data_IF_153798243938
#
_entry.id   IF_153798243938
#
_cell.length_a   1.000
_cell.length_b   1.000
_cell.length_c   1.000
_cell.angle_alpha   90.00
_cell.angle_beta   90.00
_cell.angle_gamma   90.00
#
_symmetry.space_group_name_H-M   'P 1'
#
loop_
_entity.id
_entity.type
_entity.pdbx_description
1 polymer ?
#
# COMPACT_ATOMS: atom_id res chain seq x y z
N UNK A 1 -14.17 14.35 8.75
CA UNK A 1 -13.91 13.05 8.50
C UNK A 1 -13.14 13.33 7.64
N UNK A 2 -12.20 11.78 7.63
CA UNK A 2 -11.12 11.76 6.87
C UNK A 2 -12.03 10.90 5.74
N UNK A 3 -11.62 11.27 4.82
CA UNK A 3 -11.75 10.47 2.96
C UNK A 3 -10.55 9.72 2.87
N UNK A 4 -10.63 8.75 2.49
CA UNK A 4 -9.87 7.63 1.41
C UNK A 4 -10.18 7.72 1.45
N UNK A 5 -9.71 7.06 -0.23
CA UNK A 5 -10.03 7.12 -1.54
C UNK A 5 -8.09 5.72 -1.93
N UNK A 6 -8.43 4.96 -2.29
CA UNK A 6 -7.32 3.92 -3.18
C UNK A 6 -7.39 3.59 -4.23
N UNK A 7 -6.14 4.09 -5.10
CA UNK A 7 -6.63 4.06 -6.63
C UNK A 7 -4.90 3.26 -7.20
N UNK A 8 -5.34 2.13 -8.09
CA UNK A 8 -3.93 1.80 -8.95
C UNK A 8 -3.90 2.94 -10.42
N UNK A 9 -2.38 2.57 -10.41
CA UNK A 9 -2.10 3.83 -11.44
C UNK A 9 -0.96 3.06 -11.78
N UNK A 10 -0.43 3.80 -13.13
CA UNK A 10 0.88 3.01 -14.02
C UNK A 10 1.30 4.15 -14.65
N UNK A 11 2.47 4.56 -15.15
CA UNK A 11 3.53 5.36 -15.72
C UNK A 11 4.71 4.83 -16.12
N UNK A 12 5.69 5.98 -16.39
CA UNK A 12 7.14 5.49 -16.66
C UNK A 12 7.49 5.16 -15.74
N UNK A 13 8.92 4.57 -15.82
CA UNK A 13 9.62 4.00 -14.71
C UNK A 13 10.39 5.22 -14.58
N UNK A 14 10.41 5.62 -13.12
CA UNK A 14 10.88 6.71 -12.00
C UNK A 14 12.09 6.86 -11.32
N UNK A 15 12.52 7.59 -11.05
CA UNK A 15 13.36 7.44 -9.82
C UNK A 15 12.59 7.34 -8.72
N UNK A 16 13.08 6.74 -7.42
CA UNK A 16 12.14 6.91 -6.64
C UNK A 16 12.25 7.95 -5.80
N UNK A 17 13.67 9.45 -5.61
CA UNK A 17 14.01 10.16 -4.79
C UNK A 17 13.02 11.28 -5.56
N UNK A 18 12.89 11.64 -7.15
CA UNK A 18 12.07 12.19 -7.61
C UNK A 18 10.77 12.24 -7.44
N UNK A 19 10.48 11.25 -7.27
CA UNK A 19 8.93 10.44 -7.19
C UNK A 19 8.33 11.31 -5.92
N UNK A 20 9.10 10.88 -5.17
CA UNK A 20 8.77 11.22 -3.61
C UNK A 20 9.12 12.63 -3.22
N UNK A 21 9.67 13.19 -3.88
CA UNK A 21 9.65 14.73 -3.94
C UNK A 21 8.38 15.20 -4.78
N UNK A 22 8.06 15.16 -6.14
CA UNK A 22 6.42 15.01 -6.33
C UNK A 22 5.25 14.87 -5.39
N UNK A 23 5.54 13.87 -4.57
CA UNK A 23 4.72 13.44 -3.83
C UNK A 23 4.69 14.20 -2.25
N UNK A 24 5.73 14.49 -1.81
CA UNK A 24 5.59 15.71 -1.10
C UNK A 24 5.51 17.08 -1.36
N UNK A 25 5.51 17.53 -2.82
CA UNK A 25 4.71 18.65 -3.03
C UNK A 25 3.44 19.16 -3.50
N UNK A 26 2.28 17.59 -3.05
CA UNK A 26 0.91 17.50 -3.25
C UNK A 26 0.54 18.38 -2.11
N UNK A 27 -1.04 19.00 -2.45
CA UNK A 27 -1.87 19.90 -1.34
C UNK A 27 -2.56 18.86 -0.62
N UNK A 28 -2.44 17.31 -0.31
CA UNK A 28 -2.91 16.52 0.26
C UNK A 28 -1.81 15.25 0.48
N UNK A 29 -2.35 14.26 1.57
CA UNK A 29 -1.46 13.50 2.28
C UNK A 29 -2.04 12.29 1.12
N UNK A 30 -0.86 11.60 0.03
CA UNK A 30 -0.39 10.53 -0.91
C UNK A 30 0.23 9.80 -0.32
N UNK A 31 0.27 7.99 0.02
CA UNK A 31 0.70 7.39 0.21
C UNK A 31 1.45 6.09 -1.45
N UNK A 32 1.92 6.52 -1.60
CA UNK A 32 2.38 5.61 -2.75
C UNK A 32 3.08 4.14 -2.59
N UNK A 33 2.78 3.49 -3.11
CA UNK A 33 3.12 2.23 -2.76
C UNK A 33 3.59 1.10 -4.12
N UNK A 34 4.39 -0.02 -4.02
CA UNK A 34 4.77 -0.73 -5.17
C UNK A 34 3.57 -1.67 -5.40
N UNK A 35 2.35 -1.51 -6.40
CA UNK A 35 1.45 -2.32 -6.57
C UNK A 35 1.80 -3.59 -6.88
N UNK A 36 3.10 -3.97 -7.05
CA UNK A 36 3.39 -5.54 -7.59
C UNK A 36 3.82 -6.09 -6.38
N UNK A 37 3.87 -5.73 -5.28
CA UNK A 37 3.28 -6.22 -4.05
C UNK A 37 2.16 -6.18 -3.46
N UNK A 38 1.17 -5.51 -4.07
CA UNK A 38 -0.13 -5.35 -3.13
C UNK A 38 -1.05 -6.22 -3.66
N UNK A 39 -1.50 -7.08 -3.10
CA UNK A 39 -2.49 -8.45 -3.76
C UNK A 39 -3.17 -7.84 -4.21
N UNK A 40 -4.51 -6.70 -3.57
CA UNK A 40 -6.10 -6.33 -3.56
C UNK A 40 -6.29 -5.18 -3.59
N UNK A 41 -7.45 -4.72 -4.05
CA UNK A 41 -8.01 -3.45 -3.20
C UNK A 41 -8.34 -3.28 -1.99
N UNK A 42 -8.51 -5.28 -1.44
CA UNK A 42 -9.24 -5.12 -0.06
C UNK A 42 -7.90 -5.06 0.60
N UNK A 43 -6.57 -5.71 0.06
CA UNK A 43 -5.37 -5.48 0.92
C UNK A 43 -4.91 -4.04 1.33
N UNK A 44 -4.99 -3.03 0.92
CA UNK A 44 -4.84 -1.61 1.07
C UNK A 44 -6.34 -1.27 1.63
N UNK A 45 -7.48 -1.53 1.61
CA UNK A 45 -8.26 -0.90 2.57
C UNK A 45 -8.54 -1.60 3.99
N UNK A 46 -7.82 -3.23 4.23
CA UNK A 46 -7.33 -3.56 5.57
C UNK A 46 -6.41 -2.73 6.10
N UNK A 47 -5.85 -2.76 5.61
CA UNK A 47 -4.44 -1.58 5.82
C UNK A 47 -5.10 -0.36 6.77
N UNK A 48 -6.02 0.40 5.80
CA UNK A 48 -6.42 1.88 6.40
C UNK A 48 -7.17 1.53 7.44
N UNK A 49 -8.36 0.51 7.63
CA UNK A 49 -8.73 0.47 9.10
C UNK A 49 -8.29 0.57 9.63
N UNK A 50 -7.32 -0.75 9.74
CA UNK A 50 -5.96 -0.91 10.96
C UNK A 50 -5.59 0.03 11.27
N UNK A 51 -4.95 1.24 10.58
CA UNK A 51 -4.31 2.38 10.74
C UNK A 51 -5.21 3.48 11.61
N UNK A 52 -6.03 3.45 11.13
CA UNK A 52 -6.84 4.55 11.19
C UNK A 52 -7.32 4.06 12.89
N UNK A 53 -7.47 2.62 13.11
CA UNK A 53 -8.23 2.12 14.36
C UNK A 53 -6.70 2.21 15.19
N UNK A 54 -5.81 2.52 15.07
CA UNK A 54 -4.71 2.41 15.75
C UNK A 54 -4.10 3.73 16.13
N UNK A 55 -4.74 4.78 15.03
CA UNK A 55 -4.52 6.15 15.96
C UNK A 55 -5.47 6.47 16.80
N UNK A 56 -6.53 6.01 16.49
CA UNK A 56 -8.01 6.21 17.60
C UNK A 56 -7.15 6.15 18.80
N UNK A 57 -7.21 5.08 18.85
CA UNK A 57 -6.49 3.72 20.10
C UNK A 57 -5.42 4.12 21.11
N UNK A 58 -4.63 5.11 19.97
CA UNK A 58 -3.47 5.47 21.06
C UNK A 58 -1.92 4.31 20.31
N UNK A 59 -2.52 3.18 19.87
CA UNK A 59 -1.67 1.83 19.90
C UNK A 59 -0.81 2.41 18.30
N UNK A 60 -0.91 2.85 17.71
CA UNK A 60 -0.03 3.50 16.48
C UNK A 60 1.07 3.42 16.70
N UNK A 61 2.19 2.81 16.14
CA UNK A 61 3.92 2.90 15.98
C UNK A 61 4.25 3.95 15.21
N UNK A 62 3.68 4.86 14.60
CA UNK A 62 4.24 5.93 13.27
C UNK A 62 3.57 7.45 13.75
N UNK A 63 4.29 8.45 13.56
CA UNK A 63 2.99 9.26 13.85
C UNK A 63 2.38 10.03 12.84
N UNK A 64 1.88 9.36 11.43
CA UNK A 64 0.67 9.44 10.69
C UNK A 64 -0.04 8.34 10.31
N UNK A 65 -1.22 8.81 10.11
CA UNK A 65 -1.90 7.41 9.25
C UNK A 65 -1.55 7.09 7.93
N UNK A 66 -0.98 7.67 7.28
CA UNK A 66 -0.15 6.75 5.79
C UNK A 66 1.04 6.05 6.48
N UNK A 67 2.08 6.88 7.40
CA UNK A 67 2.90 5.53 7.71
C UNK A 67 2.44 4.32 8.40
N UNK A 68 1.39 4.61 8.94
CA UNK A 68 0.59 3.53 9.86
C UNK A 68 -0.08 2.50 8.88
N UNK A 69 -0.74 2.78 7.73
CA UNK A 69 -0.82 2.28 6.94
C UNK A 69 -0.21 1.63 5.92
N UNK A 70 1.43 2.32 5.86
CA UNK A 70 2.37 1.30 4.82
C UNK A 70 2.81 0.18 6.08
N UNK A 71 2.67 0.33 7.28
CA UNK A 71 3.03 -0.79 8.38
C UNK A 71 1.79 -1.75 8.46
N UNK A 72 1.05 -1.69 8.30
CA UNK A 72 -0.05 -2.58 8.66
C UNK A 72 -0.21 -3.03 6.55
N UNK A 73 -0.09 -2.50 5.61
CA UNK A 73 0.05 -3.19 4.50
C UNK A 73 0.92 -4.01 3.94
N UNK A 74 2.13 -3.60 4.75
CA UNK A 74 3.19 -4.40 4.47
C UNK A 74 3.78 -5.85 4.81
N UNK A 75 3.07 -5.70 6.41
CA UNK A 75 3.12 -6.50 7.43
C UNK A 75 4.34 -6.64 8.29
N UNK A 76 5.25 -5.42 8.78
CA UNK A 76 6.00 -4.92 9.09
C UNK A 76 6.10 -3.75 10.43
N UNK A 77 6.95 -4.42 11.33
CA UNK A 77 6.94 -3.44 12.33
C UNK A 77 8.00 -2.31 12.28
N UNK A 78 8.98 -2.18 11.28
CA UNK A 78 9.59 -1.02 11.09
C UNK A 78 9.20 -0.45 9.94
N UNK A 79 9.14 1.59 9.82
CA UNK A 79 9.10 1.44 8.86
C UNK A 79 10.01 1.81 8.07
N UNK A 80 11.53 1.46 7.72
CA UNK A 80 12.75 1.02 7.05
C UNK A 80 12.30 -0.06 6.45
N UNK A 81 11.83 -1.73 7.18
CA UNK A 81 11.48 -2.54 6.48
C UNK A 81 10.59 -2.41 5.58
N UNK A 82 9.39 -1.75 5.91
CA UNK A 82 7.87 -1.43 5.27
C UNK A 82 8.25 -0.77 4.21
N UNK A 83 9.22 0.30 3.88
CA UNK A 83 9.79 1.28 2.87
C UNK A 83 10.27 -0.03 2.03
N UNK A 84 11.28 -0.82 2.49
CA UNK A 84 11.87 -1.41 1.50
C UNK A 84 11.07 -2.62 1.01
N UNK A 85 10.46 -2.77 1.16
CA UNK A 85 8.95 -4.20 0.86
C UNK A 85 8.22 -3.44 -0.29
N UNK A 86 7.53 -2.45 0.17
CA UNK A 86 6.74 -1.86 -0.44
C UNK A 86 6.69 -0.33 -1.08
N UNK A 87 7.70 0.48 -0.44
CA UNK A 87 7.44 1.78 -0.97
C UNK A 87 8.10 2.04 -2.28
N UNK A 88 8.07 2.92 -2.40
CA UNK A 88 8.37 3.48 -3.76
C UNK A 88 9.75 3.29 -4.15
N UNK A 89 10.22 2.83 -5.28
CA UNK A 89 11.53 1.87 -5.88
C UNK A 89 12.32 2.74 -7.19
N UNK A 90 12.93 2.68 -7.64
CA UNK A 90 13.55 3.47 -9.00
C UNK A 90 12.69 2.28 -10.04
N UNK A 91 12.50 2.99 -11.18
CA UNK A 91 11.68 1.89 -12.44
C UNK A 91 10.82 1.15 -12.17
N UNK A 92 9.72 1.66 -11.17
CA UNK A 92 8.65 1.24 -10.67
C UNK A 92 8.04 2.15 -11.52
N UNK A 93 6.99 1.38 -12.47
CA UNK A 93 5.72 1.30 -13.63
C UNK A 93 4.41 1.52 -13.04
N UNK A 94 4.25 0.50 -11.83
CA UNK A 94 2.80 0.26 -11.23
C UNK A 94 2.48 1.02 -9.68
N UNK A 95 1.41 1.58 -9.77
CA UNK A 95 1.42 2.41 -8.60
C UNK A 95 0.11 1.83 -7.83
N UNK A 96 0.11 1.71 -6.59
CA UNK A 96 -0.55 1.81 -5.63
C UNK A 96 -0.96 2.96 -4.87
N UNK A 97 -2.11 4.08 -4.99
CA UNK A 97 -2.41 5.39 -4.26
C UNK A 97 -2.97 5.46 -3.26
N UNK A 98 -2.86 5.64 -1.89
CA UNK A 98 -4.10 5.70 -0.80
C UNK A 98 -3.88 7.61 -0.81
N UNK A 99 -5.24 8.03 -1.05
CA UNK A 99 -5.46 9.22 -0.57
C UNK A 99 -6.07 9.90 0.23
N UNK A 100 -5.61 10.55 1.22
CA UNK A 100 -6.08 10.54 2.19
C UNK A 100 -6.60 12.30 2.36
N UNK A 101 -7.76 12.80 2.45
CA UNK A 101 -8.42 13.92 2.55
C UNK A 101 -7.95 14.69 1.23
N UNK A 102 -7.82 13.69 -0.72
CA UNK A 102 -7.22 14.36 -1.49
C UNK A 102 -8.59 15.09 -2.41
N UNK A 103 -9.14 16.32 -2.36
CA UNK A 103 -9.92 16.80 -3.23
C UNK A 103 -10.34 16.17 -4.38
N UNK A 104 -9.74 16.05 -5.58
CA UNK A 104 -9.79 15.79 -6.71
C UNK A 104 -8.56 14.37 -7.18
N UNK A 105 -9.04 13.69 -7.00
CA UNK A 105 -7.98 12.69 -7.57
C UNK A 105 -7.29 12.34 -9.17
N UNK A 106 -7.83 13.05 -9.81
CA UNK A 106 -7.34 13.36 -11.33
C UNK A 106 -6.55 14.16 -11.54
N UNK A 107 -6.28 15.65 -10.58
CA UNK A 107 -5.69 16.53 -10.10
C UNK A 107 -4.38 15.92 -10.12
N UNK A 108 -4.52 15.01 -8.74
CA UNK A 108 -3.00 14.13 -7.98
C UNK A 108 -2.10 13.61 -9.21
N UNK A 109 -3.30 12.51 -9.94
CA UNK A 109 -2.71 11.75 -11.12
C UNK A 109 -2.06 12.38 -11.82
N UNK A 110 -2.58 13.39 -12.72
CA UNK A 110 -2.19 14.56 -13.24
C UNK A 110 -0.44 15.07 -13.38
N UNK A 111 -0.43 15.08 -12.06
CA UNK A 111 0.69 16.26 -11.34
C UNK A 111 1.71 14.98 -11.24
N UNK A 112 0.83 13.85 -10.97
CA UNK A 112 2.34 12.82 -10.96
C UNK A 112 2.50 12.16 -12.18
N UNK A 113 2.05 12.78 -13.24
CA UNK A 113 2.14 12.24 -14.90
C UNK A 113 1.81 10.78 -14.95
N UNK A 114 0.45 9.93 -14.07
CA UNK A 114 0.26 8.70 -14.26
C UNK A 114 -1.09 8.60 -14.44
N UNK A 115 -1.46 7.48 -15.08
CA UNK A 115 -3.22 7.30 -15.90
C UNK A 115 -3.23 6.37 -14.79
N UNK A 116 -4.57 6.63 -14.69
CA UNK A 116 -4.94 5.67 -13.72
C UNK A 116 -5.51 4.00 -14.36
N UNK A 117 -5.38 3.22 -13.36
CA UNK A 117 -5.38 1.66 -14.01
C UNK A 117 -5.59 0.69 -12.65
N UNK A 118 -6.65 0.68 -12.42
CA UNK A 118 -7.03 -0.20 -11.36
C UNK A 118 -6.78 -1.46 -11.25
N UNK A 119 -6.30 -2.22 -12.48
CA UNK A 119 -6.19 -3.35 -12.59
C UNK A 119 -4.64 -3.66 -11.94
N UNK A 120 -3.70 -2.97 -12.16
CA UNK A 120 -2.39 -2.76 -11.48
C UNK A 120 -2.82 -3.59 -9.92
N UNK A 121 -4.32 -3.23 -9.52
CA UNK A 121 -4.33 -4.18 -8.06
C UNK A 121 -5.33 -5.24 -8.07
N UNK A 122 -5.33 -6.39 -9.39
CA UNK A 122 -5.46 -7.09 -9.07
C UNK A 122 -4.60 -8.20 -8.41
N UNK A 123 -5.43 -9.42 -7.90
CA UNK A 123 -4.73 -10.32 -7.16
C UNK A 123 -3.65 -11.10 -8.12
N UNK A 124 -2.59 -11.31 -7.85
CA UNK A 124 -1.90 -12.90 -8.37
C UNK A 124 -0.85 -13.63 -7.60
N UNK A 125 -0.50 -14.87 -7.89
CA UNK A 125 -0.14 -15.81 -7.22
C UNK A 125 1.66 -14.75 -6.89
N UNK A 126 2.18 -14.29 -8.20
CA UNK A 126 3.84 -13.21 -8.02
C UNK A 126 3.71 -12.61 -7.04
N UNK A 127 2.20 -11.88 -6.86
CA UNK A 127 2.10 -10.45 -5.70
C UNK A 127 2.19 -11.51 -4.50
N UNK A 128 1.54 -12.19 -4.16
CA UNK A 128 1.24 -12.77 -2.94
C UNK A 128 2.83 -13.20 -2.34
N UNK A 129 3.89 -13.83 -3.29
CA UNK A 129 4.90 -14.65 -2.98
C UNK A 129 5.90 -13.02 -3.08
N UNK A 130 6.02 -12.26 -3.77
CA UNK A 130 6.41 -10.83 -3.51
C UNK A 130 6.30 -10.01 -2.23
N UNK A 131 5.25 -10.47 -1.69
CA UNK A 131 4.75 -9.98 -0.14
C UNK A 131 5.16 -10.71 0.94
N UNK A 132 5.36 -12.15 0.20
CA UNK A 132 5.80 -12.95 1.21
C UNK A 132 5.18 -14.57 2.20
N UNK A 133 4.38 -14.54 1.17
CA UNK A 133 3.43 -15.34 1.17
C UNK A 133 4.48 -16.59 0.71
N UNK A 134 4.98 -17.93 1.23
CA UNK A 134 5.58 -19.16 1.00
C UNK A 134 4.89 -19.91 0.16
N UNK A 135 5.92 -20.27 -1.31
CA UNK A 135 5.33 -21.39 -1.99
C UNK A 135 4.45 -22.46 -1.67
N UNK A 136 4.66 -23.00 -0.61
CA UNK A 136 4.08 -23.96 -0.03
C UNK A 136 2.66 -23.98 0.58
N UNK A 137 2.16 -22.42 1.68
CA UNK A 137 1.55 -21.70 1.60
C UNK A 137 -0.19 -21.67 0.44
N UNK A 138 0.46 -21.45 -0.32
CA UNK A 138 0.20 -20.97 -1.62
C UNK A 138 -0.60 -22.18 -2.53
N UNK A 139 0.85 -23.11 -2.58
CA UNK A 139 -0.23 -24.44 -2.89
C UNK A 139 -1.25 -25.09 -2.51
N UNK A 140 -1.54 -24.84 -1.44
CA UNK A 140 -2.70 -25.51 -0.31
C UNK A 140 -4.06 -24.94 -0.28
N UNK A 141 -3.85 -23.85 -0.94
CA UNK A 141 -4.92 -22.96 -0.86
C UNK A 141 -5.69 -22.44 -2.80
N UNK A 142 -6.69 -22.67 -3.53
CA UNK A 142 -6.76 -22.06 -4.51
C UNK A 142 -6.14 -20.58 -4.88
N UNK A 143 -6.19 -19.98 -6.04
CA UNK A 143 -5.35 -18.73 -6.34
C UNK A 143 -6.47 -17.70 -5.86
N UNK A 144 -7.59 -17.97 -6.04
CA UNK A 144 -8.63 -16.99 -5.72
C UNK A 144 -8.63 -16.62 -3.86
N UNK A 145 -8.06 -17.74 -3.01
CA UNK A 145 -7.41 -17.27 -1.73
C UNK A 145 -6.65 -16.94 -1.09
N UNK A 146 -5.27 -16.94 -2.37
CA UNK A 146 -4.09 -16.54 -1.60
C UNK A 146 -4.35 -15.04 -1.58
N UNK A 147 -4.91 -13.71 -1.81
CA UNK A 147 -4.99 -12.46 -1.30
C UNK A 147 -5.31 -12.63 0.54
N UNK A 148 -6.09 -13.96 0.70
CA UNK A 148 -6.58 -13.83 2.20
C UNK A 148 -5.68 -14.04 2.98
N UNK A 149 -4.67 -14.89 2.15
CA UNK A 149 -3.23 -15.11 3.07
C UNK A 149 -2.18 -13.88 3.76
N UNK A 150 -2.06 -12.59 2.51
CA UNK A 150 -1.57 -12.01 2.56
C UNK A 150 -2.73 -10.63 3.74
N UNK A 151 -3.95 -10.56 3.80
CA UNK A 151 -4.73 -10.11 4.25
C UNK A 151 -4.93 -10.62 5.87
N UNK A 152 -4.48 -12.18 6.39
CA UNK A 152 -4.21 -12.38 7.45
C UNK A 152 -2.76 -11.99 8.54
N UNK A 153 -1.86 -11.78 7.62
CA UNK A 153 -0.55 -10.97 7.84
C UNK A 153 -0.53 -9.59 7.96
N UNK A 154 -1.94 -8.65 7.58
CA UNK A 154 -2.12 -7.48 7.59
C UNK A 154 -2.79 -7.92 9.17
N UNK A 155 -3.34 -8.11 9.67
CA UNK A 155 -4.53 -8.13 10.72
C UNK A 155 -3.19 -8.14 11.75
N UNK A 156 -2.38 -9.72 11.38
CA UNK A 156 -1.42 -9.98 12.45
C UNK A 156 -0.48 -9.23 12.79
N UNK A 157 -0.34 -8.04 12.25
CA UNK A 157 0.37 -6.83 12.75
C UNK A 157 0.03 -6.01 14.09
N UNK A 158 -1.06 -6.23 14.25
CA UNK A 158 -1.49 -5.72 15.63
C UNK A 158 -0.70 -6.25 17.20
N UNK A 159 -0.91 -7.76 16.36
CA UNK A 159 -0.28 -8.68 17.89
C UNK A 159 1.28 -8.28 17.92
N UNK A 160 1.85 -8.27 16.71
CA UNK A 160 3.07 -7.94 16.11
C UNK A 160 4.03 -6.43 16.99
N UNK A 161 2.92 -5.61 16.91
CA UNK A 161 3.40 -4.50 17.50
C UNK A 161 3.14 -4.10 19.00
N UNK A 162 2.53 -5.03 19.78
CA UNK A 162 2.49 -5.22 21.58
C UNK A 162 3.11 -5.47 21.88
#
# INVERSE_FOLDING_TARGET
>A
MSSVLILGARGEACSASDFMAQIQSLPCDVLPLDADVVCSMAHLEAAVIHAKRAMEQGTNASATVSMETMLFASGERQISKAKEKMGAKNGMRHFALVLFDCDDPSDILRRLKLIRDDQVLLPSREKAIGFGIESSELESVPERQAADLVLERVAFVEILKR
#
